data_IF_096826657904
#
_entry.id   IF_096826657904
#
_cell.length_a   1.000
_cell.length_b   1.000
_cell.length_c   1.000
_cell.angle_alpha   90.00
_cell.angle_beta   90.00
_cell.angle_gamma   90.00
#
_symmetry.space_group_name_H-M   'P 1'
#
loop_
_entity.id
_entity.type
_entity.pdbx_description
1 polymer ?
#
# COMPACT_ATOMS: atom_id res chain seq x y z
N UNK A 1 -14.48 -12.67 -25.15
CA UNK A 1 -13.49 -12.71 -24.65
C UNK A 1 -13.02 -10.76 -25.25
N UNK A 2 -13.11 -10.01 -24.42
CA UNK A 2 -12.27 -8.65 -24.66
C UNK A 2 -13.02 -7.69 -24.01
N UNK A 3 -12.08 -7.53 -22.49
CA UNK A 3 -11.82 -6.62 -21.79
C UNK A 3 -10.20 -6.36 -21.35
N UNK A 4 -10.30 -4.91 -22.08
CA UNK A 4 -8.52 -4.57 -22.72
C UNK A 4 -8.77 -3.43 -21.30
N UNK A 5 -8.54 -3.53 -20.28
CA UNK A 5 -7.94 -2.88 -18.88
C UNK A 5 -6.64 -2.11 -19.62
N UNK A 6 -6.32 -0.71 -20.44
CA UNK A 6 -5.43 0.22 -20.12
C UNK A 6 -5.42 0.81 -18.74
N UNK A 7 -4.55 0.61 -18.03
CA UNK A 7 -4.11 1.39 -17.06
C UNK A 7 -3.43 2.22 -17.68
N UNK A 8 -3.58 3.62 -17.66
CA UNK A 8 -2.67 4.57 -17.76
C UNK A 8 -1.61 4.67 -16.89
N UNK A 9 -0.36 4.14 -17.21
CA UNK A 9 0.99 4.19 -16.81
C UNK A 9 0.85 5.77 -16.51
N UNK A 10 1.02 6.62 -15.19
CA UNK A 10 1.13 7.86 -15.25
C UNK A 10 2.24 7.63 -14.63
N UNK A 11 3.32 7.24 -15.26
CA UNK A 11 4.75 7.51 -14.89
C UNK A 11 4.75 9.32 -15.46
N UNK A 12 4.74 9.70 -14.32
CA UNK A 12 5.49 11.13 -13.93
C UNK A 12 6.66 10.60 -13.43
N UNK A 13 7.73 11.50 -14.46
CA UNK A 13 9.16 11.54 -13.89
C UNK A 13 8.96 12.15 -13.02
N UNK A 14 9.77 11.57 -11.54
CA UNK A 14 10.29 12.37 -10.92
C UNK A 14 11.30 11.87 -10.14
N UNK A 15 12.18 12.11 -10.55
CA UNK A 15 13.75 11.89 -9.30
C UNK A 15 13.80 12.35 -8.19
N UNK A 16 13.33 11.25 -7.18
CA UNK A 16 13.22 11.92 -6.01
C UNK A 16 13.99 10.56 -4.79
N UNK A 17 15.10 10.71 -5.18
CA UNK A 17 16.25 10.68 -3.56
C UNK A 17 15.70 11.05 -2.48
N UNK A 18 14.09 12.06 -2.56
CA UNK A 18 13.74 12.07 -0.82
C UNK A 18 12.37 11.52 -0.77
N UNK A 19 11.65 11.68 -1.95
CA UNK A 19 10.39 11.04 -1.93
C UNK A 19 10.74 9.28 -2.02
N UNK A 20 11.57 8.34 -1.79
CA UNK A 20 11.48 7.00 -1.50
C UNK A 20 10.87 7.34 -0.14
N UNK A 21 11.26 7.91 0.70
CA UNK A 21 11.18 7.86 2.13
C UNK A 21 9.81 8.72 2.26
N UNK A 22 9.15 9.77 1.93
CA UNK A 22 7.52 10.40 1.34
C UNK A 22 6.71 9.13 1.76
N UNK A 23 7.55 8.38 0.25
CA UNK A 23 6.35 6.90 -0.49
C UNK A 23 6.35 6.24 0.43
N UNK A 24 7.67 5.84 1.44
CA UNK A 24 7.50 5.00 2.71
C UNK A 24 7.20 5.41 3.62
N UNK A 25 6.69 6.30 3.95
CA UNK A 25 5.67 7.14 5.02
C UNK A 25 4.36 7.25 4.92
N UNK A 26 4.40 7.29 3.31
CA UNK A 26 2.94 7.48 2.68
C UNK A 26 2.15 6.12 2.49
N UNK A 27 3.21 5.15 2.15
CA UNK A 27 2.63 3.61 2.12
C UNK A 27 2.64 3.39 3.81
N UNK A 28 2.96 3.34 4.30
CA UNK A 28 2.85 3.14 5.66
C UNK A 28 1.56 3.59 6.33
N UNK A 29 1.27 4.33 6.11
CA UNK A 29 0.36 5.52 6.29
C UNK A 29 -1.57 4.62 5.82
N UNK A 30 -1.21 4.29 4.76
CA UNK A 30 -2.03 3.77 3.84
C UNK A 30 -2.69 2.18 4.64
N UNK A 31 -1.34 1.88 4.88
CA UNK A 31 -1.15 0.00 5.75
C UNK A 31 -1.92 0.33 6.68
N UNK A 32 -1.50 1.10 7.47
CA UNK A 32 -2.34 1.48 8.66
C UNK A 32 -3.64 1.68 8.68
N UNK A 33 -4.27 2.70 7.72
CA UNK A 33 -5.62 2.80 7.34
C UNK A 33 -6.63 1.67 7.04
N UNK A 34 -5.82 1.05 6.32
CA UNK A 34 -6.32 -0.75 6.08
C UNK A 34 -6.53 -1.67 6.72
N UNK A 35 -5.88 -1.56 7.99
CA UNK A 35 -5.55 -2.54 9.06
C UNK A 35 -6.19 -2.14 9.88
N UNK A 36 -6.87 -0.26 10.19
CA UNK A 36 -8.06 -0.18 11.06
C UNK A 36 -9.16 -0.51 10.41
N UNK A 37 -9.44 -0.33 9.04
CA UNK A 37 -10.57 -0.98 8.34
C UNK A 37 -11.10 -2.39 8.73
N UNK A 38 -9.99 -3.19 8.52
CA UNK A 38 -9.94 -4.73 8.25
C UNK A 38 -10.39 -5.36 9.98
N UNK A 39 -9.45 -4.34 11.38
CA UNK A 39 -10.32 -4.45 12.30
C UNK A 39 -11.30 -4.41 12.88
N UNK A 40 -12.04 -2.86 12.21
CA UNK A 40 -13.41 -2.95 12.15
C UNK A 40 -14.35 -3.82 11.77
N UNK A 41 -13.81 -4.12 10.59
CA UNK A 41 -14.90 -5.10 10.36
C UNK A 41 -14.56 -6.50 10.33
N UNK A 42 -13.61 -6.91 10.91
CA UNK A 42 -12.84 -8.52 11.62
C UNK A 42 -12.27 -8.11 13.35
N UNK A 43 -12.81 -7.66 14.02
CA UNK A 43 -12.40 -6.87 15.26
C UNK A 43 -11.63 -8.01 15.56
N UNK A 44 -10.53 -7.83 15.76
CA UNK A 44 -9.64 -8.81 16.47
C UNK A 44 -8.54 -9.87 15.92
N UNK A 45 -9.14 -10.11 14.34
CA UNK A 45 -8.47 -11.24 13.49
C UNK A 45 -7.18 -11.14 12.68
N UNK A 46 -6.31 -12.07 13.48
CA UNK A 46 -4.90 -11.78 13.25
C UNK A 46 -4.58 -11.65 11.45
N UNK A 47 -5.47 -11.91 10.98
CA UNK A 47 -5.35 -11.42 9.46
C UNK A 47 -5.02 -10.57 8.91
N UNK A 48 -5.48 -9.72 9.71
CA UNK A 48 -5.31 -8.09 9.52
C UNK A 48 -4.20 -7.71 9.59
N UNK A 49 -3.08 -7.98 10.87
CA UNK A 49 -2.21 -8.03 10.98
C UNK A 49 -1.06 -8.28 10.22
N UNK A 50 -1.32 -9.64 9.85
CA UNK A 50 -1.00 -9.85 8.38
C UNK A 50 -0.56 -9.34 7.22
N UNK A 51 -1.91 -8.53 6.76
CA UNK A 51 -2.11 -7.72 5.89
C UNK A 51 -1.40 -6.63 5.76
N UNK A 52 -0.99 -6.06 7.59
CA UNK A 52 -0.38 -5.07 7.42
C UNK A 52 1.23 -5.31 7.32
N UNK A 53 1.85 -6.35 7.99
CA UNK A 53 3.04 -6.86 7.82
C UNK A 53 3.26 -6.87 6.24
N UNK A 54 2.48 -7.57 5.64
CA UNK A 54 2.53 -7.63 3.80
C UNK A 54 3.16 -6.56 3.37
N UNK A 55 1.97 -5.25 3.65
CA UNK A 55 1.58 -4.01 3.23
C UNK A 55 3.04 -3.38 3.28
N UNK A 56 3.38 -3.46 4.59
CA UNK A 56 4.79 -2.51 5.28
C UNK A 56 5.84 -3.16 4.54
N UNK A 57 5.95 -4.52 4.37
CA UNK A 57 7.03 -5.14 3.89
C UNK A 57 7.62 -4.61 2.03
N UNK A 58 6.51 -4.74 1.39
CA UNK A 58 6.06 -4.24 0.34
C UNK A 58 6.39 -2.68 -0.09
N UNK A 59 6.34 -1.59 1.36
CA UNK A 59 6.65 -0.76 0.90
C UNK A 59 8.18 -0.11 1.42
N UNK A 60 8.74 -1.32 1.91
CA UNK A 60 10.42 -0.90 2.21
C UNK A 60 11.09 -1.82 0.97
N UNK A 61 10.49 -2.61 0.40
CA UNK A 61 11.29 -3.33 -1.01
C UNK A 61 11.36 -2.40 -2.33
N UNK A 62 10.72 -1.52 -2.51
CA UNK A 62 10.41 -0.76 -3.26
C UNK A 62 11.36 0.40 -3.18
#
# INVERSE_FOLDING_TARGET
>A
MAVGAAYAVLTAGGHLTGADTAFANQCAAQCYAQENACRKAKAGDPSCDAELTKCLQSCRGK
#
